data_IF_510659937472
#
_entry.id   IF_510659937472
#
_cell.length_a   1.000
_cell.length_b   1.000
_cell.length_c   1.000
_cell.angle_alpha   90.00
_cell.angle_beta   90.00
_cell.angle_gamma   90.00
#
_symmetry.space_group_name_H-M   'P 1'
#
loop_
_entity.id
_entity.type
_entity.pdbx_description
1 polymer ?
#
# COMPACT_ATOMS: atom_id res chain seq x y z
N UNK A 1 0.61 5.19 2.65
CA UNK A 1 0.03 4.45 1.41
C UNK A 1 -1.09 3.17 2.29
N UNK A 2 -1.79 3.35 2.52
CA UNK A 2 -3.30 2.21 3.09
C UNK A 2 -3.08 0.83 2.24
N UNK A 3 -2.73 -0.36 2.70
CA UNK A 3 -2.93 -1.31 2.19
C UNK A 3 -1.94 -0.95 0.62
N UNK A 4 -0.83 -0.86 0.39
CA UNK A 4 0.06 -0.44 -0.40
C UNK A 4 -0.05 -2.01 -1.14
N UNK A 5 1.05 -3.07 -0.55
CA UNK A 5 1.02 -4.20 -1.10
C UNK A 5 0.15 -5.32 -1.94
N UNK A 6 -1.22 -4.89 -1.35
CA UNK A 6 -2.42 -5.53 -1.63
C UNK A 6 -2.87 -4.73 -2.88
N UNK A 7 -2.51 -2.99 -2.72
CA UNK A 7 -3.24 -2.18 -4.08
C UNK A 7 -2.61 -2.76 -5.53
N UNK A 8 -0.93 -2.54 -5.11
CA UNK A 8 -0.11 -3.00 -6.08
C UNK A 8 -0.54 -4.35 -6.82
N UNK A 9 -0.86 -5.35 -6.03
CA UNK A 9 -1.02 -6.59 -6.42
C UNK A 9 -2.39 -6.42 -7.59
N UNK A 10 -3.57 -5.84 -6.85
CA UNK A 10 -4.57 -5.25 -7.72
C UNK A 10 -4.27 -4.98 -9.00
N UNK A 11 -3.61 -3.79 -8.72
CA UNK A 11 -3.45 -2.69 -10.15
C UNK A 11 -2.60 -3.78 -11.04
N UNK A 12 -1.57 -4.73 -11.00
CA UNK A 12 -1.18 -5.23 -11.43
C UNK A 12 -1.61 -6.98 -12.37
N UNK A 13 -2.74 -7.28 -11.05
CA UNK A 13 -3.41 -8.41 -12.16
C UNK A 13 -4.89 -8.03 -11.42
N UNK A 14 -5.65 -7.95 -13.01
CA UNK A 14 -6.98 -7.82 -12.75
C UNK A 14 -7.64 -8.56 -12.84
N UNK A 15 -7.43 -9.63 -12.26
CA UNK A 15 -8.35 -10.86 -11.65
C UNK A 15 -8.37 -10.38 -10.23
N UNK A 16 -7.23 -9.75 -9.28
CA UNK A 16 -7.62 -9.89 -8.09
C UNK A 16 -8.46 -8.66 -7.60
N UNK A 17 -9.24 -7.21 -8.55
CA UNK A 17 -9.55 -6.66 -8.34
C UNK A 17 -10.87 -6.49 -7.64
N UNK A 18 -11.45 -5.69 -7.08
CA UNK A 18 -12.54 -5.75 -6.08
C UNK A 18 -12.88 -7.11 -5.43
N UNK A 19 -11.93 -8.42 -5.53
CA UNK A 19 -11.61 -9.37 -4.52
C UNK A 19 -11.06 -9.36 -3.31
N UNK A 20 -11.23 -9.81 -2.43
CA UNK A 20 -10.22 -9.80 -0.60
C UNK A 20 -9.04 -10.51 -1.02
N UNK A 21 -7.89 -9.31 -0.86
CA UNK A 21 -6.81 -10.25 -0.83
C UNK A 21 -5.90 -10.14 0.04
N UNK A 22 -5.12 -10.58 0.83
CA UNK A 22 -3.87 -10.90 1.72
C UNK A 22 -2.37 -11.04 1.42
N UNK A 23 -1.48 -10.01 1.49
CA UNK A 23 -0.09 -10.34 1.19
C UNK A 23 0.23 -10.62 2.08
N UNK A 24 1.04 -12.15 1.97
CA UNK A 24 1.81 -12.22 3.22
C UNK A 24 2.07 -14.07 2.93
N UNK A 25 2.61 -14.58 4.14
CA UNK A 25 2.96 -15.68 4.31
C UNK A 25 1.49 -17.31 4.08
N UNK A 26 1.59 -18.33 4.09
CA UNK A 26 1.26 -19.43 3.81
C UNK A 26 0.32 -19.40 5.01
N UNK A 27 -1.21 -19.84 4.50
CA UNK A 27 -1.76 -20.69 5.79
C UNK A 27 -1.51 -21.55 6.69
N UNK A 28 -0.73 -22.22 6.22
CA UNK A 28 -0.57 -24.10 6.51
C UNK A 28 1.12 -23.54 7.14
N UNK A 29 1.68 -22.42 7.09
CA UNK A 29 2.61 -22.53 7.90
C UNK A 29 2.40 -20.93 9.06
N UNK A 30 3.88 -20.49 9.67
CA UNK A 30 3.52 -19.32 10.78
C UNK A 30 3.56 -18.46 9.45
N UNK A 31 3.03 -18.15 8.70
CA UNK A 31 2.53 -16.93 7.57
C UNK A 31 1.35 -15.63 8.21
N UNK A 32 1.91 -14.98 8.05
CA UNK A 32 1.30 -13.27 8.77
C UNK A 32 0.82 -12.63 7.53
N UNK A 33 -0.23 -11.75 7.24
CA UNK A 33 -0.58 -10.41 6.69
C UNK A 33 0.10 -9.62 6.69
N UNK A 34 0.74 -9.04 5.68
CA UNK A 34 1.51 -7.73 5.21
C UNK A 34 0.90 -6.82 5.19
N UNK A 35 -0.31 -6.94 4.33
CA UNK A 35 -1.04 -5.93 3.85
C UNK A 35 -2.41 -6.78 3.50
N UNK A 36 -3.42 -6.37 3.61
CA UNK A 36 -5.15 -6.46 3.15
C UNK A 36 -5.02 -5.88 2.56
N UNK A 37 -5.92 -5.99 1.31
CA UNK A 37 -6.74 -5.12 0.74
C UNK A 37 -8.08 -4.74 1.58
N UNK A 38 -8.98 -3.65 0.74
CA UNK A 38 -9.88 -2.68 1.68
C UNK A 38 -11.43 -3.65 1.53
N UNK A 39 -11.40 -4.28 0.36
CA UNK A 39 -12.52 -5.64 0.36
C UNK A 39 -11.79 -6.44 1.93
N UNK A 40 -10.65 -7.23 1.99
CA UNK A 40 -10.39 -7.73 3.01
C UNK A 40 -10.75 -7.33 4.37
N UNK A 41 -9.92 -6.03 4.38
CA UNK A 41 -10.72 -5.70 5.77
C UNK A 41 -12.12 -5.32 6.15
N UNK A 42 -12.88 -5.44 5.37
CA UNK A 42 -13.90 -5.41 5.53
C UNK A 42 -14.81 -6.72 6.28
N UNK A 43 -13.76 -7.58 6.15
CA UNK A 43 -13.92 -9.26 6.85
C UNK A 43 -13.69 -9.21 8.40
N UNK A 44 -12.39 -8.29 8.84
CA UNK A 44 -11.46 -8.03 9.63
C UNK A 44 -10.47 -8.35 9.40
N UNK A 45 -9.59 -8.57 8.47
CA UNK A 45 -8.49 -9.21 8.15
C UNK A 45 -7.72 -7.90 8.13
N UNK A 46 -6.42 -8.03 8.81
CA UNK A 46 -5.58 -7.05 8.80
C UNK A 46 -4.40 -7.11 9.40
N UNK A 47 -3.48 -6.26 8.55
CA UNK A 47 -2.10 -6.51 8.62
C UNK A 47 -1.23 -6.91 10.36
N UNK A 48 -0.46 -7.87 10.16
CA UNK A 48 0.14 -8.71 11.56
C UNK A 48 -0.67 -9.75 12.10
N UNK A 49 -1.68 -10.15 11.54
CA UNK A 49 -2.17 -11.35 11.62
C UNK A 49 -2.41 -12.37 11.39
N UNK A 50 -2.08 -13.35 12.04
CA UNK A 50 -2.04 -14.68 11.44
C UNK A 50 -2.36 -15.09 10.04
N UNK A 51 -2.39 -15.33 8.99
CA UNK A 51 -2.75 -15.72 7.54
C UNK A 51 -3.94 -17.03 7.77
N UNK A 52 -3.45 -17.73 8.66
CA UNK A 52 -4.78 -19.19 9.27
C UNK A 52 -5.80 -18.53 9.64
N UNK A 53 -5.85 -17.18 10.64
CA UNK A 53 -6.64 -16.48 11.38
C UNK A 53 -7.33 -15.54 9.59
N UNK A 54 -7.05 -14.92 9.22
CA UNK A 54 -7.61 -14.15 8.44
C UNK A 54 -8.52 -15.04 7.08
N UNK A 55 -7.96 -16.22 7.05
CA UNK A 55 -8.62 -17.16 5.82
C UNK A 55 -10.05 -17.72 6.71
N UNK A 56 -10.07 -17.89 7.54
CA UNK A 56 -10.95 -18.14 8.82
C UNK A 56 -11.80 -16.69 8.70
N UNK A 57 -11.55 -15.73 8.84
CA UNK A 57 -12.49 -14.74 8.73
C UNK A 57 -12.66 -13.93 7.18
N UNK A 58 -12.74 -14.60 6.26
CA UNK A 58 -12.55 -14.15 5.17
C UNK A 58 -12.48 -15.86 4.12
N UNK A 59 -13.22 -16.45 3.69
CA UNK A 59 -13.13 -17.43 3.32
C UNK A 59 -12.62 -17.23 1.70
N UNK A 60 -13.34 -16.44 1.05
CA UNK A 60 -13.31 -15.95 -0.25
C UNK A 60 -12.00 -15.25 -0.71
N UNK A 61 -10.35 -15.56 0.84
CA UNK A 61 -9.13 -14.58 1.01
C UNK A 61 -8.53 -14.70 -0.86
N UNK A 62 -8.16 -14.18 -0.90
CA UNK A 62 -7.02 -14.42 -1.95
C UNK A 62 -5.43 -14.13 -0.82
N UNK A 63 -5.03 -15.33 -0.73
CA UNK A 63 -3.11 -14.93 -0.45
C UNK A 63 -2.31 -14.81 -1.46
N UNK A 64 -1.94 -13.76 -1.24
CA UNK A 64 -0.40 -13.41 -2.28
C UNK A 64 0.29 -13.39 -1.56
N UNK A 65 1.90 -14.53 -2.48
CA UNK A 65 3.33 -14.12 -1.65
C UNK A 65 3.86 -13.05 -2.16
N UNK A 66 4.63 -12.27 -1.21
CA UNK A 66 5.17 -10.99 -1.39
C UNK A 66 5.95 -10.80 -2.90
N UNK A 67 6.20 -9.81 -3.12
CA UNK A 67 6.67 -9.49 -4.61
C UNK A 67 7.87 -8.24 -4.19
N UNK A 68 8.85 -8.03 -2.97
CA UNK A 68 8.89 -6.97 -2.97
C UNK A 68 10.33 -6.26 -4.38
N UNK A 69 10.13 -6.84 -4.89
CA UNK A 69 11.71 -6.32 -6.17
C UNK A 69 9.72 -5.23 -7.26
N UNK A 70 8.89 -6.02 -7.13
CA UNK A 70 7.73 -5.32 -7.97
C UNK A 70 7.47 -3.77 -6.73
N UNK A 71 7.28 -4.25 -5.54
CA UNK A 71 6.78 -3.14 -4.20
C UNK A 71 7.89 -1.86 -4.78
N UNK A 72 9.62 -2.49 -4.19
CA UNK A 72 9.97 -1.57 -4.32
C UNK A 72 10.00 -0.66 -5.86
N UNK A 73 10.09 -0.93 -6.71
CA UNK A 73 9.88 -0.34 -8.46
C UNK A 73 8.58 0.47 -8.29
N UNK A 74 7.39 0.02 -7.86
CA UNK A 74 6.43 0.95 -7.81
C UNK A 74 6.99 2.23 -6.30
N UNK A 75 7.21 1.91 -5.00
CA UNK A 75 7.64 2.79 -4.09
C UNK A 75 8.66 3.70 -5.09
N UNK A 76 9.23 3.59 -5.90
CA UNK A 76 10.31 4.24 -6.10
C UNK A 76 9.64 5.67 -7.50
N UNK A 77 8.68 4.96 -8.15
CA UNK A 77 7.53 5.76 -9.15
C UNK A 77 7.02 6.61 -7.70
N UNK A 78 6.65 6.28 -6.78
CA UNK A 78 5.74 7.17 -5.94
C UNK A 78 6.44 8.58 -5.55
N UNK A 79 7.87 7.60 -5.00
CA UNK A 79 8.83 9.05 -4.33
C UNK A 79 9.58 9.88 -5.22
N UNK A 80 9.90 9.25 -6.51
CA UNK A 80 9.69 10.35 -7.58
C UNK A 80 8.87 11.46 -8.16
N UNK A 81 7.46 11.05 -7.99
CA UNK A 81 6.20 11.50 -8.13
C UNK A 81 6.61 12.64 -6.86
N UNK A 82 7.05 12.49 -5.48
CA UNK A 82 7.04 13.15 -4.20
C UNK A 82 8.32 14.24 -4.32
N UNK A 83 9.51 13.76 -4.83
CA UNK A 83 10.17 14.86 -5.79
C UNK A 83 9.88 15.68 -6.62
N UNK A 84 8.67 15.95 -7.51
CA UNK A 84 8.62 17.06 -8.51
C UNK A 84 7.90 17.73 -7.79
N UNK A 85 7.46 17.39 -6.37
CA UNK A 85 6.50 18.46 -5.68
C UNK A 85 7.76 19.23 -4.63
N UNK A 86 8.41 18.37 -4.02
CA UNK A 86 9.22 19.50 -2.82
C UNK A 86 10.76 18.19 -2.96
N UNK A 87 11.56 18.81 -3.02
CA UNK A 87 12.95 18.24 -3.11
C UNK A 87 13.31 17.61 -1.59
N UNK A 88 12.35 18.32 -0.84
CA UNK A 88 12.22 17.45 0.93
C UNK A 88 11.62 16.41 1.03
N UNK A 89 11.78 14.92 0.57
CA UNK A 89 11.49 14.15 0.69
C UNK A 89 12.28 13.24 2.26
N UNK A 90 11.70 12.87 3.00
CA UNK A 90 12.29 11.87 4.19
C UNK A 90 11.84 10.34 3.81
N UNK A 91 12.52 9.27 3.19
CA UNK A 91 11.81 7.92 3.33
C UNK A 91 11.62 7.27 4.60
N UNK A 92 10.40 6.63 5.21
CA UNK A 92 10.42 5.94 6.40
C UNK A 92 10.19 4.46 5.99
N UNK A 93 9.78 4.32 4.88
CA UNK A 93 9.53 3.07 4.20
C UNK A 93 9.45 3.03 2.92
N UNK A 94 8.91 1.53 2.39
CA UNK A 94 8.43 1.78 1.02
C UNK A 94 7.28 2.61 0.43
N UNK A 95 6.49 2.32 1.91
CA UNK A 95 4.67 3.38 1.70
C UNK A 95 4.88 4.32 2.26
N UNK A 96 5.81 5.08 2.88
CA UNK A 96 5.91 5.71 4.05
C UNK A 96 7.13 7.04 3.69
N UNK A 97 6.34 8.39 3.49
CA UNK A 97 7.35 9.77 3.96
C UNK A 97 6.83 10.54 4.02
N UNK A 98 7.79 11.50 4.96
CA UNK A 98 7.84 12.69 5.52
C UNK A 98 8.33 13.64 4.46
N UNK A 99 7.04 14.47 3.86
CA UNK A 99 7.58 15.77 2.55
C UNK A 99 7.23 17.15 3.50
N UNK A 100 8.62 18.08 3.16
CA UNK A 100 8.51 19.07 3.54
C UNK A 100 8.01 20.15 2.34
N UNK A 101 6.52 21.01 2.51
CA UNK A 101 5.65 21.14 1.37
C UNK A 101 5.50 22.34 1.57
N UNK A 102 6.40 23.41 2.65
CA UNK A 102 6.72 24.71 2.66
C UNK A 102 6.95 25.52 1.20
N UNK A 103 7.89 25.12 0.72
CA UNK A 103 7.97 25.78 -0.70
C UNK A 103 7.98 24.36 -1.28
N UNK A 104 6.88 24.70 -2.33
CA UNK A 104 6.68 23.54 -3.46
C UNK A 104 6.62 23.44 -4.76
N UNK A 105 6.75 22.65 -5.62
CA UNK A 105 7.08 23.29 -7.19
C UNK A 105 5.65 23.76 -7.61
N UNK A 106 4.22 23.57 -7.19
CA UNK A 106 3.18 23.69 -7.22
C UNK A 106 2.65 25.50 -6.79
N UNK A 107 3.60 25.85 -6.27
CA UNK A 107 3.62 27.11 -4.96
C UNK A 107 2.71 27.07 -4.21
N UNK A 108 1.59 26.18 -3.75
CA UNK A 108 0.58 26.07 -3.17
C UNK A 108 1.29 26.03 -1.50
N UNK A 109 0.81 27.18 -0.70
CA UNK A 109 0.67 27.25 0.42
C UNK A 109 0.31 26.66 1.70
N UNK A 110 -0.80 25.58 1.50
CA UNK A 110 -1.43 24.60 2.23
C UNK A 110 -0.92 23.54 2.02
N UNK A 111 -0.55 22.78 2.90
CA UNK A 111 0.35 21.49 3.03
C UNK A 111 -0.87 20.49 2.94
N UNK A 112 -2.18 20.80 3.36
CA UNK A 112 -3.34 19.73 3.18
C UNK A 112 -3.29 19.49 1.57
N UNK A 113 -3.53 21.09 0.90
CA UNK A 113 -4.36 21.04 -0.57
C UNK A 113 -2.84 20.16 -1.21
N UNK A 114 -1.91 20.47 -0.96
CA UNK A 114 -1.01 19.83 -1.77
C UNK A 114 -0.42 17.89 -1.79
N UNK A 115 -1.05 17.45 -0.67
CA UNK A 115 -1.52 16.18 -0.16
C UNK A 115 -2.77 15.74 -0.65
N UNK A 116 -3.89 16.51 -0.72
CA UNK A 116 -5.07 16.22 -1.84
C UNK A 116 -4.44 16.14 -2.96
N UNK A 117 -3.55 17.00 -3.67
CA UNK A 117 -3.08 16.63 -5.39
C UNK A 117 -2.07 15.28 -5.22
N UNK A 118 -1.57 15.40 -4.26
CA UNK A 118 -0.56 13.97 -4.76
C UNK A 118 -1.41 12.72 -4.81
N UNK A 119 -2.30 12.83 -3.87
CA UNK A 119 -3.76 11.41 -3.56
C UNK A 119 -4.23 11.65 -4.94
N UNK A 120 -4.76 12.21 -5.60
CA UNK A 120 -5.24 12.15 -7.16
C UNK A 120 -4.40 11.86 -8.48
N UNK A 121 -2.91 11.80 -8.32
CA UNK A 121 -1.91 11.42 -9.07
C UNK A 121 -2.19 9.85 -9.21
#
# INVERSE_FOLDING_TARGET
MDAFYASVEQRDDVALRGRPVAVGGRPEGRGVVAAASYEARAFGVRSAMSMAKAVRLCPNLVVVRPDFSRYRRVSGQVFDMYRCVTPLVEPLSLDEAYLDVTENAWGEPLATTVAKRLKQW
#
